data_IF_467753261510
#
_entry.id   IF_467753261510
#
_cell.length_a   1.000
_cell.length_b   1.000
_cell.length_c   1.000
_cell.angle_alpha   90.00
_cell.angle_beta   90.00
_cell.angle_gamma   90.00
#
_symmetry.space_group_name_H-M   'P 1'
#
loop_
_entity.id
_entity.type
_entity.pdbx_description
1 polymer ?
#
# COMPACT_ATOMS: atom_id res chain seq x y z
N UNK A 1 -10.75 37.52 -40.10
CA UNK A 1 -10.90 36.38 -38.84
C UNK A 1 -10.06 35.30 -39.64
N UNK A 2 -8.73 34.56 -39.60
CA UNK A 2 -8.33 33.71 -40.25
C UNK A 2 -8.15 32.28 -39.62
N UNK A 3 -9.16 31.70 -40.15
CA UNK A 3 -9.77 30.29 -39.80
C UNK A 3 -8.82 29.35 -40.59
N UNK A 4 -7.73 29.21 -39.98
CA UNK A 4 -6.61 28.11 -40.48
C UNK A 4 -7.38 26.55 -40.59
N UNK A 5 -7.33 26.44 -42.19
CA UNK A 5 -8.14 24.67 -42.34
C UNK A 5 -7.11 23.95 -41.56
N UNK A 6 -7.33 23.38 -40.82
CA UNK A 6 -6.31 22.07 -40.33
C UNK A 6 -6.27 21.14 -41.22
N UNK A 7 -5.06 20.67 -41.54
CA UNK A 7 -4.90 19.59 -42.78
C UNK A 7 -5.39 18.49 -41.65
N UNK A 8 -6.26 17.13 -42.66
CA UNK A 8 -6.77 15.97 -41.95
C UNK A 8 -5.60 15.27 -41.37
N UNK A 9 -4.16 14.89 -42.11
CA UNK A 9 -3.12 14.58 -41.84
C UNK A 9 -2.35 14.80 -40.46
N UNK A 10 -2.40 16.59 -40.06
CA UNK A 10 -1.86 16.87 -38.76
C UNK A 10 -3.07 16.31 -37.91
N UNK A 11 -4.22 16.19 -37.96
CA UNK A 11 -5.19 15.96 -37.21
C UNK A 11 -5.21 14.38 -36.38
N UNK A 12 -4.90 13.24 -37.53
CA UNK A 12 -4.35 12.22 -37.40
C UNK A 12 -2.80 11.73 -36.71
N UNK A 13 -2.24 13.24 -37.02
CA UNK A 13 -0.94 12.73 -36.09
C UNK A 13 -1.07 13.42 -34.53
N UNK A 14 -2.04 14.32 -34.34
CA UNK A 14 -2.18 14.65 -33.14
C UNK A 14 -2.65 13.07 -32.05
N UNK A 15 -3.71 12.62 -32.89
CA UNK A 15 -4.61 11.31 -32.44
C UNK A 15 -4.06 9.92 -31.95
N UNK A 16 -2.62 9.91 -33.18
CA UNK A 16 -1.85 9.23 -32.68
C UNK A 16 -0.39 9.77 -31.63
N UNK A 17 -0.21 10.59 -31.20
CA UNK A 17 0.56 11.37 -30.33
C UNK A 17 -0.28 11.13 -29.27
N UNK A 18 -1.38 11.61 -29.06
CA UNK A 18 -1.79 11.46 -27.69
C UNK A 18 -2.61 10.01 -27.41
N UNK A 19 -2.58 9.07 -28.49
CA UNK A 19 -2.44 7.27 -27.70
C UNK A 19 -1.19 7.06 -27.13
N UNK A 20 0.08 7.81 -27.83
CA UNK A 20 1.36 6.67 -27.21
C UNK A 20 1.22 7.52 -25.97
N UNK A 21 0.78 8.66 -25.80
CA UNK A 21 0.72 9.14 -24.30
C UNK A 21 0.34 8.73 -23.09
N UNK A 22 -0.88 8.09 -23.36
CA UNK A 22 -2.36 7.93 -22.53
C UNK A 22 -1.49 6.23 -22.29
N UNK A 23 -0.77 5.71 -23.42
CA UNK A 23 -0.40 4.18 -23.22
C UNK A 23 0.65 4.09 -21.59
N UNK A 24 1.88 5.12 -21.72
CA UNK A 24 2.99 5.49 -21.14
C UNK A 24 2.43 5.31 -19.81
N UNK A 25 1.10 6.45 -18.95
CA UNK A 25 0.63 6.37 -17.82
C UNK A 25 0.62 5.42 -17.15
N UNK A 26 0.12 4.34 -17.84
CA UNK A 26 -0.48 3.01 -17.44
C UNK A 26 0.47 2.19 -16.70
N UNK A 27 1.94 2.41 -17.91
CA UNK A 27 2.79 0.87 -17.43
C UNK A 27 3.95 1.11 -16.42
N UNK A 28 3.55 2.17 -15.24
CA UNK A 28 4.84 2.25 -13.94
C UNK A 28 4.41 1.25 -13.29
N UNK A 29 5.96 0.56 -13.15
CA UNK A 29 6.06 -0.61 -12.46
C UNK A 29 5.52 -0.66 -10.71
N UNK A 30 4.20 -1.35 -10.33
CA UNK A 30 4.07 -1.11 -8.90
C UNK A 30 5.20 -1.71 -8.16
N UNK A 31 5.39 -1.33 -6.82
CA UNK A 31 6.09 -1.70 -5.77
C UNK A 31 5.29 -2.43 -4.82
N UNK A 32 5.52 -4.01 -5.05
CA UNK A 32 5.15 -4.77 -3.46
C UNK A 32 5.61 -4.30 -2.58
N UNK A 33 4.88 -4.05 -1.28
CA UNK A 33 5.60 -3.48 -0.26
C UNK A 33 4.79 -4.64 1.10
N UNK A 34 5.18 -5.38 2.13
CA UNK A 34 4.46 -6.34 3.34
C UNK A 34 4.85 -5.41 4.75
N UNK A 35 3.30 -5.62 5.54
CA UNK A 35 3.46 -5.50 6.32
C UNK A 35 2.71 -6.69 7.52
N UNK A 36 2.74 -7.41 8.75
CA UNK A 36 2.34 -7.83 9.29
C UNK A 36 1.26 -7.03 10.39
N UNK A 37 0.59 -7.73 10.97
CA UNK A 37 0.01 -7.59 12.31
C UNK A 37 -0.40 -8.63 13.39
N UNK A 38 0.43 -8.64 14.25
CA UNK A 38 0.09 -9.56 16.17
C UNK A 38 -0.62 -9.18 16.41
N UNK A 39 -1.28 -10.41 17.03
CA UNK A 39 -2.62 -10.32 18.33
C UNK A 39 -1.98 -11.49 18.76
N UNK A 40 -2.46 -11.45 20.80
CA UNK A 40 -1.66 -11.93 21.17
C UNK A 40 -0.45 -12.43 21.62
N UNK A 41 -0.33 -13.43 22.60
CA UNK A 41 1.40 -13.56 23.02
C UNK A 41 1.26 -12.84 24.81
N UNK A 42 2.22 -13.81 25.58
CA UNK A 42 2.73 -12.91 26.45
C UNK A 42 3.63 -12.15 27.32
N UNK A 43 2.53 -11.19 27.59
CA UNK A 43 2.35 -9.53 27.68
C UNK A 43 0.91 -9.23 27.67
N UNK A 44 0.97 -9.12 29.34
CA UNK A 44 -0.36 -8.78 29.67
C UNK A 44 -0.45 -7.20 29.19
N UNK A 45 -0.17 -6.73 28.43
CA UNK A 45 -0.28 -5.53 28.27
C UNK A 45 -1.00 -4.85 26.84
N UNK A 46 -1.15 -6.59 26.06
CA UNK A 46 -1.82 -5.82 24.32
C UNK A 46 -2.68 -6.57 24.52
N UNK A 47 -3.60 -5.72 24.73
CA UNK A 47 -5.34 -6.23 23.80
C UNK A 47 -5.70 -6.08 22.56
N UNK A 48 -4.88 -5.28 21.79
CA UNK A 48 -4.57 -4.90 20.46
C UNK A 48 -3.38 -5.02 19.93
N UNK A 49 -4.20 -5.08 18.74
CA UNK A 49 -3.38 -5.30 17.56
C UNK A 49 -2.10 -4.63 17.03
N UNK A 50 -1.31 -5.52 16.73
CA UNK A 50 -0.02 -4.60 16.24
C UNK A 50 0.42 -4.67 14.83
N UNK A 51 0.98 -3.61 14.16
CA UNK A 51 1.82 -3.94 12.97
C UNK A 51 2.50 -3.05 13.22
N UNK A 52 3.35 -4.58 11.97
CA UNK A 52 5.09 -3.60 11.51
C UNK A 52 4.95 -3.99 10.58
N UNK A 53 4.84 -2.62 9.87
CA UNK A 53 5.38 -2.52 8.25
C UNK A 53 6.78 -2.01 7.78
N UNK A 54 7.71 -2.76 8.62
CA UNK A 54 9.13 -2.75 8.72
C UNK A 54 10.41 -1.03 8.56
N UNK A 55 9.45 -0.38 9.25
CA UNK A 55 9.96 0.52 10.02
C UNK A 55 11.47 0.70 10.50
N UNK A 56 12.12 -0.64 11.49
CA UNK A 56 13.42 -1.02 11.68
C UNK A 56 14.29 -1.57 10.64
N UNK A 57 13.81 -1.38 9.48
CA UNK A 57 14.52 -2.39 8.40
C UNK A 57 14.17 -1.63 7.20
N UNK A 58 15.48 -0.85 6.86
CA UNK A 58 15.85 0.26 5.41
C UNK A 58 14.98 0.37 4.54
N UNK A 59 14.02 -0.32 4.08
CA UNK A 59 12.84 -0.40 2.75
C UNK A 59 11.73 0.31 2.68
N UNK A 60 12.22 1.65 2.91
CA UNK A 60 11.43 2.77 2.02
C UNK A 60 9.86 3.43 3.39
N UNK A 61 10.92 4.38 4.11
CA UNK A 61 9.18 4.68 4.69
C UNK A 61 8.42 5.14 3.98
N UNK A 62 7.12 4.86 4.50
CA UNK A 62 6.13 5.63 3.82
C UNK A 62 6.07 6.47 3.93
N UNK A 63 5.81 7.76 2.73
CA UNK A 63 5.85 8.84 2.78
C UNK A 63 4.72 9.69 3.53
N UNK A 64 4.09 9.39 3.27
CA UNK A 64 2.50 9.67 3.37
C UNK A 64 2.06 9.66 4.69
N UNK A 65 1.94 10.92 5.61
CA UNK A 65 1.83 10.81 7.12
C UNK A 65 0.68 10.69 7.02
N UNK A 66 -0.76 10.57 6.40
CA UNK A 66 -1.99 10.48 6.37
C UNK A 66 -1.59 9.02 6.92
N UNK A 67 -1.17 8.31 5.43
CA UNK A 67 -1.00 6.76 5.61
C UNK A 67 -0.39 5.98 6.66
N UNK A 68 0.74 6.84 7.42
CA UNK A 68 1.12 6.47 8.59
C UNK A 68 0.19 6.46 9.90
N UNK A 69 -0.68 7.46 9.81
CA UNK A 69 -1.84 7.70 10.74
C UNK A 69 -2.58 6.30 10.52
N UNK A 70 -3.14 6.35 9.54
CA UNK A 70 -4.01 5.21 8.98
C UNK A 70 -3.84 4.00 9.64
N UNK A 71 -1.98 3.61 9.09
CA UNK A 71 -1.87 1.92 9.39
C UNK A 71 -1.77 2.01 11.18
N UNK A 72 -0.87 2.99 11.76
CA UNK A 72 -0.92 3.24 13.34
C UNK A 72 -2.52 2.94 14.22
N UNK A 73 -3.70 3.96 13.39
CA UNK A 73 -5.10 3.40 14.04
C UNK A 73 -4.97 1.77 14.06
N UNK A 74 -4.99 1.17 13.75
CA UNK A 74 -4.56 -0.38 13.18
C UNK A 74 -4.37 -0.74 15.06
N UNK A 75 -3.47 -0.04 15.38
CA UNK A 75 -3.15 -0.56 16.98
C UNK A 75 -4.25 0.24 17.71
N UNK A 76 -5.15 1.27 17.30
CA UNK A 76 -6.16 1.20 18.65
C UNK A 76 -7.57 0.79 18.38
N UNK A 77 -7.68 -0.48 17.30
CA UNK A 77 -8.74 -1.16 17.11
C UNK A 77 -8.15 -2.13 18.07
N UNK A 78 -9.36 -2.49 18.56
CA UNK A 78 -9.35 -3.73 20.25
C UNK A 78 -9.44 -4.94 19.36
N UNK A 79 -10.94 -4.84 18.37
CA UNK A 79 -11.22 -6.53 17.57
C UNK A 79 -10.49 -6.62 16.61
N UNK A 80 -9.45 -7.71 16.66
CA UNK A 80 -8.64 -8.32 15.59
C UNK A 80 -9.22 -8.45 14.41
N UNK A 81 -10.70 -8.79 14.20
CA UNK A 81 -11.04 -9.25 13.30
C UNK A 81 -11.52 -7.59 12.04
N UNK A 82 -11.77 -6.85 13.14
CA UNK A 82 -11.96 -5.39 12.82
C UNK A 82 -10.91 -4.91 12.20
N UNK A 83 -9.65 -5.36 12.37
CA UNK A 83 -8.62 -4.49 12.33
C UNK A 83 -7.39 -5.13 11.01
N UNK A 84 -8.42 -6.53 10.51
CA UNK A 84 -8.01 -7.20 9.47
C UNK A 84 -8.92 -6.86 8.30
N UNK A 85 -10.15 -5.91 8.77
CA UNK A 85 -11.41 -5.82 7.62
C UNK A 85 -10.85 -4.19 7.15
N UNK A 86 -10.23 -3.53 8.50
CA UNK A 86 -9.75 -2.14 8.48
C UNK A 86 -8.45 -2.45 7.12
N UNK A 87 -7.58 -3.41 7.64
CA UNK A 87 -6.34 -3.07 6.19
C UNK A 87 -6.73 -3.52 4.78
N UNK A 88 -8.13 -4.27 4.65
CA UNK A 88 -8.38 -4.52 3.69
C UNK A 88 -8.95 -3.17 2.99
N UNK A 89 -9.81 -2.57 3.79
CA UNK A 89 -10.75 -0.67 3.61
C UNK A 89 -9.11 -0.35 3.00
N UNK A 90 -8.30 -0.39 3.86
CA UNK A 90 -6.67 0.68 3.27
C UNK A 90 -5.95 -0.12 1.92
N UNK A 91 -6.62 -1.01 1.73
CA UNK A 91 -6.02 -1.71 0.57
C UNK A 91 -4.94 -2.52 0.11
N UNK A 92 -4.62 -2.92 1.63
CA UNK A 92 -3.87 -4.55 2.00
C UNK A 92 -4.69 -5.87 1.61
N UNK A 93 -3.75 -6.76 1.02
CA UNK A 93 -3.82 -7.93 1.06
C UNK A 93 -3.61 -9.00 1.84
N UNK A 94 -4.36 -9.51 2.15
CA UNK A 94 -4.35 -10.97 2.92
C UNK A 94 -2.98 -11.95 2.53
N UNK A 95 -2.23 -12.12 2.68
CA UNK A 95 -1.09 -13.43 2.30
C UNK A 95 -1.20 -14.35 2.84
N UNK A 96 -1.80 -14.87 4.06
CA UNK A 96 -1.66 -15.47 5.05
C UNK A 96 -1.22 -15.74 6.44
N UNK A 97 -1.03 -16.23 7.22
CA UNK A 97 -1.08 -16.65 8.71
C UNK A 97 0.10 -17.39 8.86
N UNK A 98 1.42 -16.14 9.63
CA UNK A 98 2.71 -16.78 9.63
C UNK A 98 2.68 -17.98 11.10
N UNK A 99 3.13 -18.90 10.69
CA UNK A 99 3.45 -19.80 11.95
C UNK A 99 4.22 -19.15 12.91
N UNK A 100 4.12 -19.46 14.36
CA UNK A 100 5.20 -19.05 15.44
C UNK A 100 5.71 -20.33 16.08
N UNK A 101 7.21 -20.04 16.23
CA UNK A 101 7.89 -21.00 16.46
C UNK A 101 7.77 -21.10 18.28
N UNK A 102 7.12 -20.80 19.13
CA UNK A 102 6.73 -20.68 20.44
C UNK A 102 5.12 -20.97 20.88
N UNK A 103 5.18 -22.27 20.89
CA UNK A 103 3.24 -22.72 21.28
C UNK A 103 3.43 -22.38 22.99
N UNK A 104 4.19 -21.92 23.68
CA UNK A 104 4.04 -21.17 25.25
C UNK A 104 3.29 -19.82 24.96
N UNK A 105 3.58 -19.19 23.66
CA UNK A 105 2.93 -17.81 23.80
C UNK A 105 2.15 -18.01 22.64
N UNK A 106 0.61 -18.10 23.09
CA UNK A 106 -0.18 -17.97 21.53
C UNK A 106 -0.25 -16.41 21.14
N UNK A 107 0.38 -16.17 20.00
CA UNK A 107 0.53 -15.13 18.94
C UNK A 107 -0.50 -15.46 17.74
N UNK A 108 -0.92 -14.61 17.56
CA UNK A 108 -1.74 -14.61 16.17
C UNK A 108 -0.75 -13.67 15.23
N UNK A 109 -0.16 -14.10 13.96
CA UNK A 109 1.02 -13.19 13.43
C UNK A 109 0.13 -13.41 11.65
N UNK A 110 -0.01 -12.15 11.24
CA UNK A 110 -0.68 -12.69 9.50
C UNK A 110 -0.06 -11.64 8.85
N UNK A 111 0.41 -11.63 7.92
CA UNK A 111 0.59 -11.19 6.93
C UNK A 111 -0.16 -10.35 5.63
N UNK A 112 0.56 -9.15 5.84
CA UNK A 112 -0.16 -8.90 4.44
C UNK A 112 0.56 -7.67 3.10
N UNK A 113 0.34 -7.54 2.04
CA UNK A 113 0.43 -7.34 0.90
C UNK A 113 0.34 -5.96 0.24
N UNK A 114 0.43 -4.81 -0.27
CA UNK A 114 -0.39 -3.90 -0.73
C UNK A 114 0.92 -3.70 -2.23
N UNK A 115 0.39 -3.16 -3.55
CA UNK A 115 0.91 -2.96 -4.26
C UNK A 115 0.60 -1.54 -4.31
N UNK A 116 2.23 -0.31 -4.11
CA UNK A 116 2.21 0.86 -4.45
C UNK A 116 2.78 1.32 -5.68
N UNK A 117 2.33 2.29 -6.15
CA UNK A 117 2.75 3.05 -7.53
C UNK A 117 4.05 4.52 -6.52
N UNK A 118 5.19 4.20 -7.40
CA UNK A 118 6.41 4.94 -6.92
C UNK A 118 6.52 5.80 -6.28
N UNK A 119 5.48 6.87 -7.26
CA UNK A 119 5.13 8.17 -6.53
C UNK A 119 4.75 8.06 -5.03
N UNK A 120 4.25 7.21 -4.49
CA UNK A 120 3.75 6.97 -2.91
C UNK A 120 4.82 6.84 -2.01
N UNK A 121 5.90 6.46 -2.60
CA UNK A 121 7.22 5.89 -2.00
C UNK A 121 8.48 5.97 -2.37
N UNK A 122 8.57 7.64 -2.84
CA UNK A 122 9.55 8.14 -2.87
C UNK A 122 9.67 9.75 -2.64
N UNK A 123 10.64 10.26 -1.67
CA UNK A 123 11.09 11.22 -1.33
C UNK A 123 11.29 12.55 -2.37
N UNK A 124 11.10 13.72 -2.32
CA UNK A 124 11.69 14.55 -3.43
C UNK A 124 13.14 14.58 -3.51
N UNK A 125 13.80 15.01 -4.54
CA UNK A 125 15.20 15.40 -4.84
C UNK A 125 15.74 15.81 -3.36
#
# INVERSE_FOLDING_TARGET
SNTKIMNYKSLAMIVLLSLVFIYRSHAQEKIKKFCTISYGGNYSLWRNPRIDYGQTKRYTPLKDSVFIQKLNRVEAIENFVQALNYMTELGWKYEGNIPLADPSRPEFRVLFSRDFDPAELTEGK
#
